data_IF_276944425361
#
_entry.id   IF_276944425361
#
_cell.length_a   1.000
_cell.length_b   1.000
_cell.length_c   1.000
_cell.angle_alpha   90.00
_cell.angle_beta   90.00
_cell.angle_gamma   90.00
#
_symmetry.space_group_name_H-M   'P 1'
#
loop_
_entity.id
_entity.type
_entity.pdbx_description
1 polymer ?
#
# COMPACT_ATOMS: atom_id res chain seq x y z
N UNK A 1 -20.51 1.27 -13.19
CA UNK A 1 -20.12 0.05 -13.47
C UNK A 1 -20.77 -1.15 -14.11
N UNK A 2 -20.93 -1.29 -15.31
CA UNK A 2 -21.66 -1.97 -15.65
C UNK A 2 -20.31 -3.53 -16.15
N UNK A 3 -20.76 -4.40 -16.21
CA UNK A 3 -19.80 -5.75 -16.66
C UNK A 3 -18.74 -5.17 -18.29
N UNK A 4 -19.55 -4.50 -18.72
CA UNK A 4 -19.13 -3.94 -20.19
C UNK A 4 -18.23 -2.64 -20.08
N UNK A 5 -18.31 -2.21 -18.66
CA UNK A 5 -17.01 -1.20 -18.16
C UNK A 5 -15.35 -2.09 -17.99
N UNK A 6 -15.61 -3.29 -17.40
CA UNK A 6 -14.31 -4.25 -17.56
C UNK A 6 -13.18 -4.21 -18.73
N UNK A 7 -14.30 -4.47 -19.85
CA UNK A 7 -13.77 -4.34 -21.00
C UNK A 7 -12.76 -3.02 -21.74
N UNK A 8 -13.49 -2.25 -20.94
CA UNK A 8 -12.65 -1.09 -21.33
C UNK A 8 -11.75 -0.41 -20.10
N UNK A 9 -11.58 -0.50 -18.95
CA UNK A 9 -10.97 -1.09 -17.96
C UNK A 9 -9.54 -1.62 -18.41
N UNK A 10 -8.45 -1.10 -18.68
CA UNK A 10 -6.86 -1.14 -18.71
C UNK A 10 -5.97 -1.05 -17.60
N UNK A 11 -5.72 -2.17 -16.91
CA UNK A 11 -4.61 -1.95 -15.95
C UNK A 11 -3.27 -3.06 -16.40
N UNK A 12 -2.38 -2.14 -15.54
CA UNK A 12 -0.67 -2.67 -15.30
C UNK A 12 -0.76 -3.95 -15.26
N UNK A 13 -1.44 -4.96 -14.48
CA UNK A 13 -1.13 -6.24 -13.74
C UNK A 13 -1.03 -6.98 -14.94
N UNK A 14 -0.32 -8.30 -14.19
CA UNK A 14 0.47 -9.38 -15.35
C UNK A 14 -0.81 -10.35 -15.32
N UNK A 15 -2.18 -10.05 -14.38
CA UNK A 15 -2.56 -11.00 -14.96
C UNK A 15 -4.18 -10.63 -15.70
N UNK A 16 -4.52 -10.87 -16.77
CA UNK A 16 -5.56 -10.60 -17.13
C UNK A 16 -7.47 -10.89 -17.19
N UNK A 17 -7.02 -12.51 -16.02
CA UNK A 17 -8.17 -13.14 -15.63
C UNK A 17 -8.81 -12.82 -14.90
N UNK A 18 -10.20 -12.17 -15.64
CA UNK A 18 -11.35 -12.04 -14.85
C UNK A 18 -12.13 -13.24 -14.48
N UNK A 19 -12.15 -13.15 -13.38
CA UNK A 19 -13.16 -13.97 -12.50
C UNK A 19 -14.52 -13.32 -12.46
N UNK A 20 -15.40 -13.80 -13.23
CA UNK A 20 -17.07 -13.53 -13.28
C UNK A 20 -17.39 -14.90 -12.49
N UNK A 21 -18.21 -14.38 -11.23
CA UNK A 21 -18.55 -15.50 -10.90
C UNK A 21 -19.83 -15.92 -11.76
N UNK A 22 -19.85 -17.22 -12.23
CA UNK A 22 -21.24 -17.88 -13.09
C UNK A 22 -22.61 -17.49 -12.13
N UNK A 23 -23.79 -17.13 -12.66
CA UNK A 23 -25.02 -17.01 -12.15
C UNK A 23 -25.27 -18.67 -11.71
N UNK A 24 -24.68 -19.70 -12.37
CA UNK A 24 -24.93 -20.95 -12.19
C UNK A 24 -24.23 -21.80 -10.98
N UNK A 25 -23.46 -20.82 -10.15
CA UNK A 25 -22.83 -21.44 -8.66
C UNK A 25 -23.93 -21.60 -7.59
N UNK A 26 -24.49 -22.69 -7.91
CA UNK A 26 -25.30 -23.51 -6.61
C UNK A 26 -25.33 -23.86 -5.66
N UNK A 27 -25.28 -22.42 -4.87
CA UNK A 27 -25.02 -22.20 -3.64
C UNK A 27 -25.12 -21.21 -3.00
N UNK A 28 -25.16 -20.12 -3.33
CA UNK A 28 -25.88 -18.60 -2.80
C UNK A 28 -27.44 -18.49 -2.67
N UNK A 29 -27.81 -18.98 -1.38
CA UNK A 29 -29.70 -18.23 -1.36
C UNK A 29 -29.43 -16.76 -1.16
N UNK A 30 -29.87 -16.49 -2.67
CA UNK A 30 -30.06 -14.87 -2.92
C UNK A 30 -31.90 -14.77 -2.35
N UNK A 31 -32.34 -13.72 -1.81
CA UNK A 31 -33.74 -13.67 -1.62
C UNK A 31 -33.78 -13.02 -3.45
N UNK A 32 -35.32 -13.57 -3.99
CA UNK A 32 -35.56 -13.80 -4.87
C UNK A 32 -36.44 -12.42 -4.72
N UNK A 33 -36.22 -10.55 -5.16
CA UNK A 33 -37.15 -9.59 -5.09
C UNK A 33 -37.90 -9.55 -6.15
N UNK A 34 -39.22 -9.04 -6.19
CA UNK A 34 -39.84 -8.61 -7.00
C UNK A 34 -39.69 -7.50 -7.80
N UNK A 35 -40.42 -6.50 -8.16
CA UNK A 35 -39.71 -5.26 -9.08
C UNK A 35 -39.80 -4.34 -8.38
N UNK A 36 -38.63 -3.45 -9.12
CA UNK A 36 -37.78 -2.18 -8.08
C UNK A 36 -38.50 -1.25 -8.35
N UNK A 37 -39.69 -1.29 -8.75
CA UNK A 37 -40.81 -0.16 -8.28
C UNK A 37 -41.57 -0.35 -7.02
N UNK A 38 -41.54 -1.92 -6.30
CA UNK A 38 -42.50 -1.93 -5.26
C UNK A 38 -41.70 -1.62 -4.09
N UNK A 39 -40.40 -1.25 -4.23
CA UNK A 39 -39.11 -1.43 -3.37
C UNK A 39 -38.93 0.16 -2.47
N UNK A 40 -39.11 1.26 -3.44
CA UNK A 40 -38.83 2.68 -3.08
C UNK A 40 -39.70 3.49 -1.93
N UNK A 41 -40.93 2.71 -1.59
CA UNK A 41 -41.66 3.57 -0.81
C UNK A 41 -42.15 2.52 0.23
N UNK A 42 -41.72 1.56 0.50
CA UNK A 42 -41.83 0.44 1.91
C UNK A 42 -40.31 0.22 2.42
N UNK A 43 -39.95 1.13 3.03
CA UNK A 43 -39.03 0.42 4.04
C UNK A 43 -39.66 0.52 5.40
N UNK A 44 -40.11 -0.42 5.97
CA UNK A 44 -40.57 -0.49 7.27
C UNK A 44 -39.07 -0.63 8.40
N UNK A 45 -39.62 0.46 9.62
CA UNK A 45 -38.61 1.19 10.35
C UNK A 45 -38.11 -0.15 11.45
N UNK A 46 -38.45 -1.46 11.20
CA UNK A 46 -38.27 -2.48 12.11
C UNK A 46 -36.60 -3.02 11.72
N UNK A 47 -35.94 -2.70 10.78
CA UNK A 47 -34.22 -2.91 10.51
C UNK A 47 -33.39 -2.36 11.49
N UNK A 48 -33.38 -1.68 12.32
CA UNK A 48 -32.56 -1.46 13.40
C UNK A 48 -32.27 -2.34 14.13
N UNK A 49 -31.91 -3.99 14.18
CA UNK A 49 -31.50 -4.70 15.16
C UNK A 49 -30.74 -6.00 14.08
N UNK A 50 -30.45 -5.98 13.35
CA UNK A 50 -29.42 -7.21 12.72
C UNK A 50 -27.62 -7.11 12.90
N UNK A 51 -28.15 -8.36 13.91
CA UNK A 51 -26.34 -8.81 14.25
C UNK A 51 -24.87 -8.27 12.91
N UNK A 52 -23.94 -7.86 13.63
CA UNK A 52 -23.48 -7.46 12.82
C UNK A 52 -22.38 -8.37 12.15
N UNK A 53 -22.35 -10.03 12.36
CA UNK A 53 -21.32 -10.87 12.32
C UNK A 53 -21.34 -11.49 10.57
N UNK A 54 -22.25 -10.48 9.97
CA UNK A 54 -22.28 -10.79 8.50
C UNK A 54 -20.80 -10.55 7.51
N UNK A 55 -20.38 -10.24 7.97
CA UNK A 55 -18.90 -8.90 7.23
C UNK A 55 -17.61 -9.04 7.80
N UNK A 56 -17.33 -10.37 9.49
CA UNK A 56 -15.98 -10.35 9.50
C UNK A 56 -16.16 -11.66 9.76
N UNK A 57 -15.82 -12.52 9.02
CA UNK A 57 -14.91 -13.74 8.99
C UNK A 57 -13.82 -13.59 8.30
N UNK A 58 -12.58 -13.43 8.50
CA UNK A 58 -10.85 -13.61 7.15
C UNK A 58 -10.27 -13.29 8.41
N UNK A 59 -10.40 -13.38 9.76
CA UNK A 59 -9.09 -13.76 11.06
C UNK A 59 -8.85 -15.19 11.34
N UNK A 60 -9.29 -16.62 10.95
CA UNK A 60 -9.73 -17.53 11.64
C UNK A 60 -9.32 -18.29 10.84
N UNK A 61 -7.82 -18.76 10.52
CA UNK A 61 -7.26 -20.27 10.28
C UNK A 61 -6.37 -20.35 11.51
N UNK A 62 -6.38 -21.63 11.62
CA UNK A 62 -5.79 -21.87 13.29
C UNK A 62 -4.24 -22.77 13.17
N UNK A 63 -3.88 -22.18 14.16
CA UNK A 63 -2.86 -22.87 15.25
C UNK A 63 -3.38 -24.64 15.25
N UNK A 64 -2.60 -25.23 14.07
CA UNK A 64 -2.00 -27.06 13.97
C UNK A 64 -0.83 -27.30 14.60
N UNK A 65 -0.90 -27.68 16.37
CA UNK A 65 0.19 -28.53 16.87
C UNK A 65 0.45 -29.58 16.35
N UNK A 66 1.88 -30.00 16.63
CA UNK A 66 2.56 -31.41 16.44
C UNK A 66 1.99 -32.40 16.51
N UNK A 67 2.37 -33.33 15.50
CA UNK A 67 3.45 -34.45 16.36
C UNK A 67 3.09 -35.62 15.12
N UNK A 68 3.73 -36.04 14.48
CA UNK A 68 4.67 -37.50 13.98
C UNK A 68 6.16 -37.58 13.75
N UNK A 69 6.71 -38.15 14.15
CA UNK A 69 8.29 -38.55 13.30
C UNK A 69 8.28 -39.25 12.30
N UNK A 70 9.59 -38.95 11.54
CA UNK A 70 9.85 -39.91 9.86
C UNK A 70 10.93 -39.33 9.13
N UNK A 71 12.05 -39.13 9.62
CA UNK A 71 12.93 -39.16 8.83
C UNK A 71 13.64 -38.04 7.50
N UNK A 72 15.26 -38.30 7.65
CA UNK A 72 16.03 -37.16 7.19
C UNK A 72 16.32 -37.04 5.77
N UNK A 73 15.39 -36.58 4.41
CA UNK A 73 16.20 -36.38 3.48
C UNK A 73 16.66 -34.79 2.88
N UNK A 74 18.03 -34.33 3.25
CA UNK A 74 17.94 -32.85 3.34
C UNK A 74 17.68 -32.59 1.71
N UNK A 75 16.69 -32.32 1.25
CA UNK A 75 16.57 -31.16 0.08
C UNK A 75 17.00 -29.74 0.45
N UNK A 76 17.95 -29.51 -0.63
CA UNK A 76 18.11 -27.94 -0.52
C UNK A 76 16.66 -27.28 -1.08
N UNK A 77 16.39 -26.44 -0.13
CA UNK A 77 15.64 -25.34 -0.25
C UNK A 77 15.83 -24.27 -0.68
N UNK A 78 16.39 -24.01 -2.01
CA UNK A 78 16.11 -22.92 -3.07
C UNK A 78 14.80 -22.63 -3.15
N UNK A 79 14.64 -21.17 -2.11
CA UNK A 79 13.48 -21.16 -1.49
C UNK A 79 12.92 -19.99 -2.98
N UNK A 80 11.57 -21.03 -3.21
CA UNK A 80 10.80 -19.96 -4.14
C UNK A 80 10.43 -19.00 -3.17
N UNK A 81 10.76 -17.85 -3.94
CA UNK A 81 9.72 -17.03 -3.52
C UNK A 81 8.24 -17.21 -4.04
N UNK A 82 7.22 -17.24 -3.31
CA UNK A 82 6.09 -17.11 -3.08
C UNK A 82 5.60 -15.87 -4.02
N UNK A 83 5.95 -15.49 -5.09
CA UNK A 83 5.16 -14.46 -5.61
C UNK A 83 3.56 -15.06 -5.41
N UNK A 84 3.17 -13.85 -4.65
CA UNK A 84 1.48 -14.51 -4.13
C UNK A 84 1.28 -13.62 -5.61
N UNK A 85 0.36 -14.77 -6.08
CA UNK A 85 0.11 -14.76 -7.62
C UNK A 85 -1.04 -13.73 -7.96
N UNK A 86 -0.41 -13.14 -8.86
CA UNK A 86 -1.39 -11.39 -9.08
C UNK A 86 -2.77 -12.59 -9.52
N UNK A 87 -3.91 -12.26 -8.57
CA UNK A 87 -4.97 -12.79 -9.13
C UNK A 87 -6.12 -11.76 -10.22
N UNK A 88 -6.37 -12.08 -10.84
CA UNK A 88 -6.65 -10.66 -11.99
C UNK A 88 -7.56 -9.86 -11.33
N UNK A 89 -8.80 -10.02 -12.28
CA UNK A 89 -10.12 -8.75 -11.70
C UNK A 89 -11.37 -9.47 -10.93
N UNK A 90 -12.11 -9.46 -9.63
CA UNK A 90 -12.52 -10.28 -9.67
C UNK A 90 -14.39 -9.12 -9.72
N UNK A 91 -15.01 -9.95 -10.14
CA UNK A 91 -16.54 -8.94 -10.29
C UNK A 91 -17.20 -9.26 -8.92
N UNK A 92 -17.97 -8.56 -8.29
CA UNK A 92 -19.05 -8.15 -7.34
C UNK A 92 -20.51 -7.87 -8.00
N UNK A 93 -21.43 -8.95 -7.41
CA UNK A 93 -22.59 -8.99 -7.66
C UNK A 93 -23.76 -8.42 -6.66
N UNK A 94 -24.93 -7.62 -6.90
CA UNK A 94 -25.89 -8.01 -6.19
C UNK A 94 -27.44 -7.67 -6.74
N UNK A 95 -27.63 -9.04 -6.45
CA UNK A 95 -28.78 -10.00 -7.41
C UNK A 95 -27.99 -10.43 -8.79
N UNK A 96 -28.77 -9.61 -9.92
CA UNK A 96 -28.09 -9.66 -11.33
C UNK A 96 -27.38 -8.69 -11.41
N UNK A 97 -26.98 -7.68 -11.29
CA UNK A 97 -25.90 -6.28 -11.39
C UNK A 97 -24.85 -6.83 -10.81
N UNK A 98 -23.81 -5.85 -11.37
CA UNK A 98 -22.26 -5.54 -10.94
C UNK A 98 -22.92 -4.90 -10.03
N UNK A 99 -22.11 -4.94 -8.67
CA UNK A 99 -21.92 -4.19 -8.09
C UNK A 99 -20.55 -3.50 -7.26
N UNK A 100 -19.02 -3.89 -7.96
CA UNK A 100 -18.24 -3.14 -8.46
C UNK A 100 -17.36 -4.92 -8.68
N UNK A 101 -16.13 -4.03 -8.28
CA UNK A 101 -14.92 -4.68 -9.23
C UNK A 101 -13.77 -4.28 -8.16
N UNK A 102 -12.83 -5.38 -8.15
CA UNK A 102 -11.48 -5.42 -7.46
C UNK A 102 -10.60 -6.25 -7.84
N UNK A 103 -9.33 -5.74 -8.43
CA UNK A 103 -8.15 -5.53 -9.47
C UNK A 103 -6.88 -5.61 -8.42
N UNK A 104 -6.47 -7.10 -8.78
CA UNK A 104 -5.30 -7.68 -8.36
C UNK A 104 -5.69 -7.93 -6.99
N UNK A 105 -6.60 -8.49 -6.69
CA UNK A 105 -6.47 -8.76 -4.85
C UNK A 105 -5.14 -9.23 -4.10
N UNK A 106 -4.81 -8.98 -2.63
CA UNK A 106 -3.72 -9.57 -2.57
C UNK A 106 -2.16 -9.00 -2.56
N UNK A 107 -2.50 -8.43 -3.92
CA UNK A 107 -1.00 -7.61 -4.65
C UNK A 107 -0.70 -6.67 -3.64
N UNK A 108 0.80 -5.96 -3.81
CA UNK A 108 1.27 -5.32 -3.12
C UNK A 108 0.54 -3.22 -3.67
N UNK A 109 -0.35 -3.93 -4.95
CA UNK A 109 -1.17 -3.01 -5.16
C UNK A 109 -2.52 -3.46 -6.08
N UNK A 110 -3.85 -2.84 -5.39
CA UNK A 110 -4.60 -3.29 -5.42
C UNK A 110 -5.65 -1.89 -6.01
N UNK A 111 -6.55 -2.56 -6.40
CA UNK A 111 -7.84 -1.19 -6.27
C UNK A 111 -9.01 -1.99 -6.24
N UNK A 112 -10.15 -0.79 -6.21
CA UNK A 112 -11.26 -1.54 -6.06
C UNK A 112 -12.25 0.03 -6.45
N UNK A 113 -13.25 -0.54 -7.43
CA UNK A 113 -14.53 0.02 -8.04
C UNK A 113 -16.01 -0.18 -8.06
N UNK A 114 -16.36 0.45 -6.96
CA UNK A 114 -17.69 -0.56 -6.62
C UNK A 114 -18.57 0.73 -6.08
N UNK A 115 -19.93 0.22 -5.49
CA UNK A 115 -21.31 0.86 -5.94
C UNK A 115 -21.07 1.25 -4.15
N UNK A 116 -20.97 2.72 -3.51
CA UNK A 116 -20.14 3.02 -2.68
C UNK A 116 -21.78 3.08 -1.57
N UNK A 117 -22.71 3.50 -2.22
CA UNK A 117 -23.98 4.16 -1.47
C UNK A 117 -24.62 2.16 -1.26
N UNK A 118 -24.67 1.20 -2.06
CA UNK A 118 -24.93 0.13 -1.48
C UNK A 118 -24.17 -0.57 -0.30
N UNK A 119 -22.80 -0.12 -0.40
CA UNK A 119 -21.65 -0.95 0.58
C UNK A 119 -22.29 -0.27 1.95
N UNK A 120 -22.80 1.45 2.09
CA UNK A 120 -22.82 2.04 3.52
C UNK A 120 -23.91 1.73 4.04
N UNK A 121 -24.99 0.97 2.66
CA UNK A 121 -26.38 -0.03 3.12
C UNK A 121 -26.09 -1.09 4.37
N UNK A 122 -25.36 -1.93 3.30
CA UNK A 122 -24.77 -2.97 3.68
C UNK A 122 -24.49 -3.03 5.49
N UNK A 123 -23.28 -2.03 5.46
CA UNK A 123 -22.63 -1.99 6.62
C UNK A 123 -22.93 -0.58 7.83
N UNK A 124 -24.05 -0.31 7.44
CA UNK A 124 -24.82 0.43 8.59
C UNK A 124 -23.90 2.21 8.60
N UNK A 125 -23.38 2.21 7.50
CA UNK A 125 -22.66 3.63 7.21
C UNK A 125 -23.46 4.84 7.12
N UNK A 126 -24.58 4.62 7.13
CA UNK A 126 -25.66 5.92 6.61
C UNK A 126 -24.89 6.68 6.64
N UNK A 127 -24.85 7.30 8.09
CA UNK A 127 -24.40 8.24 8.83
C UNK A 127 -23.80 9.16 7.82
N UNK A 128 -22.56 8.36 6.75
CA UNK A 128 -21.64 8.96 5.58
C UNK A 128 -22.35 9.84 4.56
N UNK A 129 -23.69 9.85 4.61
CA UNK A 129 -24.19 10.18 3.57
C UNK A 129 -24.50 11.78 3.63
N UNK A 130 -24.48 12.24 5.10
CA UNK A 130 -24.05 13.64 5.13
C UNK A 130 -22.63 14.59 4.80
N UNK A 131 -21.91 13.41 5.16
CA UNK A 131 -20.38 13.83 4.44
C UNK A 131 -20.32 13.63 2.50
N UNK A 132 -21.15 13.19 2.18
CA UNK A 132 -21.31 13.48 0.66
C UNK A 132 -22.39 14.54 0.29
N UNK A 133 -23.29 14.83 1.20
CA UNK A 133 -24.13 15.65 0.37
C UNK A 133 -23.26 17.07 1.04
N UNK A 134 -22.47 16.99 2.02
CA UNK A 134 -21.20 18.38 1.94
C UNK A 134 -20.84 18.64 0.64
N UNK A 135 -19.84 17.56 -0.16
CA UNK A 135 -19.33 17.44 -0.98
C UNK A 135 -20.02 17.68 -2.40
N UNK A 136 -21.57 17.76 -2.49
CA UNK A 136 -22.16 18.12 -3.53
C UNK A 136 -23.26 16.94 -4.27
N UNK A 137 -22.76 15.38 -3.43
CA UNK A 137 -23.78 14.70 -3.93
C UNK A 137 -25.36 14.93 -3.47
N UNK A 138 -25.88 14.16 -4.77
CA UNK A 138 -27.59 14.16 -4.36
C UNK A 138 -28.11 12.78 -3.61
N UNK A 139 -29.26 12.71 -3.22
CA UNK A 139 -29.58 11.20 -3.42
C UNK A 139 -30.27 10.32 -4.40
N UNK A 140 -30.10 11.15 -5.16
CA UNK A 140 -31.22 10.26 -6.76
C UNK A 140 -29.44 10.18 -7.89
N UNK A 141 -28.66 10.50 -7.19
CA UNK A 141 -27.31 9.97 -7.68
C UNK A 141 -26.79 9.05 -7.52
N UNK A 142 -25.81 8.24 -8.62
CA UNK A 142 -25.36 7.49 -8.41
C UNK A 142 -23.91 7.35 -7.69
N UNK A 143 -23.27 6.60 -6.42
CA UNK A 143 -22.29 6.95 -5.72
C UNK A 143 -21.58 5.66 -6.45
N UNK A 144 -20.30 5.98 -6.33
CA UNK A 144 -19.48 4.82 -7.24
C UNK A 144 -18.12 5.43 -5.68
N UNK A 145 -17.16 4.42 -4.91
CA UNK A 145 -16.25 4.96 -5.12
C UNK A 145 -14.75 4.33 -5.78
N UNK A 146 -13.80 4.56 -6.33
CA UNK A 146 -12.65 3.90 -6.41
C UNK A 146 -11.60 4.41 -5.40
N UNK A 147 -11.26 3.54 -4.82
CA UNK A 147 -10.10 2.96 -4.30
C UNK A 147 -8.80 2.57 -4.40
N UNK A 148 -7.62 2.81 -4.35
CA UNK A 148 -6.38 2.69 -4.10
C UNK A 148 -5.59 1.90 -2.94
N UNK A 149 -5.44 0.90 -2.98
CA UNK A 149 -4.56 0.21 -2.02
C UNK A 149 -2.60 -0.01 -2.56
N UNK A 150 -1.82 0.68 -1.77
CA UNK A 150 -0.90 0.84 -1.73
C UNK A 150 -0.01 0.01 -0.22
N UNK A 151 0.72 -1.04 -0.52
CA UNK A 151 1.14 -1.69 0.33
C UNK A 151 2.61 -1.68 0.65
N UNK A 152 3.05 -1.65 1.75
CA UNK A 152 4.38 -1.16 1.90
C UNK A 152 5.53 -1.77 0.73
N UNK A 153 5.63 -2.96 0.02
CA UNK A 153 6.55 -3.26 -0.43
C UNK A 153 6.39 -2.57 -2.04
N UNK A 154 5.08 -2.25 -2.34
CA UNK A 154 5.25 -1.30 -3.95
C UNK A 154 5.53 0.28 -3.68
N UNK A 155 5.61 1.02 -2.16
CA UNK A 155 5.66 2.00 -1.25
C UNK A 155 7.42 1.91 -1.68
N UNK A 156 7.97 0.69 -0.98
CA UNK A 156 9.43 1.18 -1.14
C UNK A 156 10.35 0.86 -2.53
N UNK A 157 9.46 0.54 -3.62
CA UNK A 157 10.02 0.71 -4.92
C UNK A 157 9.75 2.07 -5.80
N UNK A 158 8.48 2.59 -4.93
CA UNK A 158 8.33 3.86 -5.68
C UNK A 158 9.31 5.14 -5.24
N UNK A 159 10.27 5.42 -6.66
CA UNK A 159 10.59 6.87 -6.45
C UNK A 159 10.38 7.49 -7.36
N UNK A 160 10.60 9.08 -6.62
CA UNK A 160 9.65 10.02 -7.37
C UNK A 160 10.83 10.67 -8.70
N UNK A 161 10.24 10.65 -9.80
CA UNK A 161 11.49 11.28 -10.79
C UNK A 161 11.93 12.84 -10.67
N UNK A 162 12.16 13.57 -9.82
CA UNK A 162 12.83 14.53 -9.41
C UNK A 162 13.77 14.19 -8.27
N UNK A 163 13.87 13.21 -7.49
CA UNK A 163 15.32 12.78 -7.68
C UNK A 163 15.68 12.03 -7.02
N UNK A 164 16.86 10.71 -6.90
CA UNK A 164 17.59 10.54 -5.52
C UNK A 164 18.15 11.58 -4.98
N UNK A 165 17.91 12.89 -4.78
CA UNK A 165 18.66 13.60 -3.88
C UNK A 165 17.21 14.43 -3.20
N UNK A 166 16.27 13.86 -3.49
CA UNK A 166 14.88 14.42 -2.69
C UNK A 166 14.69 13.90 -1.67
N UNK A 167 15.06 12.09 -1.57
CA UNK A 167 14.61 11.46 -0.45
C UNK A 167 13.28 11.64 -0.16
N UNK A 168 12.23 11.52 -1.24
CA UNK A 168 10.73 11.42 -0.49
C UNK A 168 10.61 9.89 -0.13
N UNK A 169 10.39 8.98 0.95
CA UNK A 169 10.18 7.99 1.49
C UNK A 169 8.57 7.73 1.43
N UNK A 170 8.42 7.06 0.52
CA UNK A 170 6.63 6.68 0.21
C UNK A 170 6.24 5.79 1.01
N UNK A 171 7.07 4.79 2.01
CA UNK A 171 6.44 3.82 2.96
C UNK A 171 6.50 4.82 4.43
N UNK A 172 7.33 5.67 4.41
CA UNK A 172 6.59 6.64 6.23
C UNK A 172 5.47 7.11 5.84
N UNK A 173 4.54 6.56 6.72
CA UNK A 173 3.27 7.11 6.79
C UNK A 173 2.92 8.62 6.73
N UNK A 174 3.55 9.44 7.59
CA UNK A 174 4.00 10.93 7.44
C UNK A 174 4.03 11.96 6.22
N UNK A 175 5.21 11.41 5.69
CA UNK A 175 5.92 11.56 4.16
C UNK A 175 4.94 11.23 2.95
N UNK A 176 3.99 9.61 3.01
CA UNK A 176 2.99 9.12 2.48
C UNK A 176 1.53 10.21 2.30
N UNK A 177 1.47 10.45 3.11
CA UNK A 177 0.16 11.66 3.00
C UNK A 177 0.11 13.01 2.83
N UNK A 178 1.55 13.44 2.50
CA UNK A 178 1.46 14.31 1.38
C UNK A 178 2.23 14.18 0.33
N UNK A 179 2.41 12.89 -0.41
CA UNK A 179 2.67 12.52 -1.80
C UNK A 179 1.00 11.92 -1.98
N UNK A 180 -0.14 12.31 -1.71
CA UNK A 180 -1.28 11.59 -2.10
C UNK A 180 -1.88 11.87 -3.63
N UNK A 181 -1.39 13.24 -3.88
CA UNK A 181 -1.37 13.77 -5.46
C UNK A 181 -0.82 12.75 -6.51
N UNK A 182 0.62 12.22 -5.76
CA UNK A 182 1.63 11.24 -6.31
C UNK A 182 1.11 9.99 -6.80
N UNK A 183 0.91 9.28 -5.38
CA UNK A 183 0.28 7.88 -5.62
C UNK A 183 -1.11 8.06 -6.49
N UNK A 184 -2.23 8.79 -6.14
CA UNK A 184 -3.46 8.83 -6.83
C UNK A 184 -2.93 9.27 -8.37
N UNK A 185 -2.24 9.72 -9.17
CA UNK A 185 -1.74 10.16 -10.50
C UNK A 185 -0.82 8.71 -11.04
N UNK A 186 -0.15 8.17 -9.82
CA UNK A 186 0.38 7.14 -10.47
C UNK A 186 -0.57 5.73 -10.20
N UNK A 187 -1.94 5.59 -9.71
CA UNK A 187 -2.95 4.84 -9.53
C UNK A 187 -3.78 5.22 -11.25
N UNK A 188 -4.14 6.31 -10.83
CA UNK A 188 -5.22 6.44 -12.21
C UNK A 188 -4.40 7.61 -13.77
N UNK A 189 -3.40 7.24 -13.32
CA UNK A 189 -2.51 8.76 -13.95
C UNK A 189 -2.86 10.25 -13.99
N UNK A 190 -2.12 10.97 -14.76
CA UNK A 190 -2.32 12.60 -14.96
C UNK A 190 -3.19 12.94 -15.35
N UNK A 191 -4.23 14.25 -15.06
CA UNK A 191 -4.81 14.94 -15.78
C UNK A 191 -4.35 15.24 -17.06
N UNK A 192 -4.68 15.71 -18.12
CA UNK A 192 -4.25 15.98 -19.23
C UNK A 192 -3.43 17.48 -19.38
N UNK A 193 -3.67 18.21 -18.53
CA UNK A 193 -2.82 19.13 -18.39
C UNK A 193 -1.65 19.11 -17.60
N UNK A 194 -1.30 18.10 -17.04
CA UNK A 194 -0.32 17.37 -16.15
C UNK A 194 0.46 16.55 -16.82
N UNK A 195 0.02 15.72 -18.01
CA UNK A 195 0.62 15.29 -18.90
C UNK A 195 1.25 15.46 -19.54
N UNK A 196 3.05 15.96 -19.59
CA UNK A 196 3.68 16.47 -20.69
C UNK A 196 4.06 15.29 -21.55
N UNK A 197 3.73 14.44 -22.20
CA UNK A 197 3.92 13.53 -22.83
C UNK A 197 2.76 12.06 -23.29
N UNK A 198 1.56 12.75 -23.75
CA UNK A 198 0.21 12.31 -23.69
C UNK A 198 0.38 10.92 -25.24
N UNK A 199 1.70 11.02 -25.30
CA UNK A 199 1.56 9.64 -26.36
C UNK A 199 2.64 8.58 -25.51
N UNK A 200 3.05 8.86 -24.91
CA UNK A 200 4.16 7.74 -24.63
C UNK A 200 4.15 7.54 -23.07
N UNK A 201 3.83 8.37 -21.95
CA UNK A 201 4.54 8.11 -20.64
C UNK A 201 3.92 8.09 -19.53
N UNK A 202 2.12 8.40 -19.04
CA UNK A 202 1.89 8.50 -17.79
C UNK A 202 0.36 8.11 -17.99
N UNK A 203 -0.10 6.70 -17.89
CA UNK A 203 -1.37 6.44 -18.11
C UNK A 203 -2.02 5.89 -17.22
N UNK A 204 -1.27 5.88 -16.08
CA UNK A 204 -2.17 5.20 -14.45
C UNK A 204 -1.74 3.89 -14.61
N UNK A 205 -1.39 3.27 -13.50
CA UNK A 205 -1.15 1.48 -13.52
C UNK A 205 -2.69 0.99 -13.57
N UNK A 206 -4.16 2.03 -13.78
CA UNK A 206 -5.90 1.74 -13.91
C UNK A 206 -6.27 3.06 -14.94
N UNK A 207 -6.58 2.60 -16.13
CA UNK A 207 -7.11 3.89 -16.84
C UNK A 207 -8.43 3.36 -17.64
N UNK A 208 -9.39 3.77 -17.46
CA UNK A 208 -10.85 3.42 -18.27
C UNK A 208 -10.89 4.44 -19.33
N UNK A 209 -10.99 3.57 -20.55
CA UNK A 209 -11.05 3.85 -22.25
C UNK A 209 -12.16 4.04 -22.95
N UNK A 210 -12.27 4.39 -23.99
CA UNK A 210 -13.28 4.49 -24.93
C UNK A 210 -12.98 3.29 -25.74
N UNK A 211 -13.46 2.79 -26.71
CA UNK A 211 -13.39 1.45 -27.53
C UNK A 211 -13.31 2.32 -28.77
N UNK A 212 -12.66 2.10 -29.46
CA UNK A 212 -12.39 3.23 -31.23
C UNK A 212 -12.46 2.01 -32.23
N UNK A 213 -13.51 2.12 -33.29
CA UNK A 213 -14.21 1.58 -34.23
C UNK A 213 -12.49 1.23 -35.01
N UNK A 214 -12.18 -0.26 -34.98
CA UNK A 214 -10.94 0.19 -36.40
C UNK A 214 -9.43 -0.54 -35.51
N UNK A 215 -9.72 -0.37 -34.27
CA UNK A 215 -8.40 -0.45 -33.11
C UNK A 215 -8.39 -1.53 -32.46
N UNK A 216 -7.78 -2.55 -32.74
CA UNK A 216 -7.79 -3.51 -31.67
C UNK A 216 -7.09 -3.26 -30.52
N UNK A 217 -5.62 -2.59 -30.30
CA UNK A 217 -4.88 -2.55 -29.26
C UNK A 217 -5.23 -1.42 -28.22
N UNK A 218 -6.01 -2.39 -27.56
CA UNK A 218 -6.73 -1.65 -26.23
C UNK A 218 -5.55 -0.38 -25.56
N UNK A 219 -4.81 -0.86 -25.52
CA UNK A 219 -3.82 0.20 -25.22
C UNK A 219 -3.40 1.85 -25.65
N UNK A 220 -4.00 1.42 -27.31
CA UNK A 220 -4.31 3.39 -27.76
C UNK A 220 -5.06 3.75 -27.75
N UNK A 221 -6.13 3.29 -26.93
CA UNK A 221 -7.45 3.95 -27.05
C UNK A 221 -7.81 4.79 -26.05
N UNK A 222 -8.26 5.99 -26.82
CA UNK A 222 -8.61 7.18 -25.62
C UNK A 222 -8.88 7.55 -24.21
N UNK A 223 -8.81 8.06 -23.67
CA UNK A 223 -9.32 7.79 -21.89
C UNK A 223 -10.45 8.34 -22.27
N UNK A 224 -11.37 7.85 -21.36
CA UNK A 224 -13.50 8.11 -20.92
C UNK A 224 -13.02 9.28 -20.41
N UNK A 225 -13.81 10.55 -20.87
CA UNK A 225 -14.27 11.80 -20.23
C UNK A 225 -14.17 11.67 -18.45
N UNK A 226 -14.85 10.70 -18.04
CA UNK A 226 -15.23 10.66 -16.69
C UNK A 226 -14.07 10.01 -15.86
N UNK A 227 -13.13 9.37 -16.69
CA UNK A 227 -11.58 9.08 -15.78
C UNK A 227 -11.06 9.98 -15.86
N UNK A 228 -11.01 11.04 -17.08
CA UNK A 228 -10.63 12.43 -16.60
C UNK A 228 -10.77 13.66 -15.65
N UNK A 229 -12.28 12.92 -15.11
CA UNK A 229 -12.54 14.24 -13.73
C UNK A 229 -11.90 12.91 -12.55
N UNK A 230 -11.75 11.65 -12.79
CA UNK A 230 -11.05 11.10 -11.82
C UNK A 230 -9.89 11.46 -11.34
N UNK A 231 -8.97 11.54 -12.82
CA UNK A 231 -7.40 11.84 -12.70
C UNK A 231 -7.40 13.66 -11.44
N UNK A 232 -8.22 14.43 -11.45
CA UNK A 232 -8.32 15.54 -11.09
C UNK A 232 -8.59 15.34 -9.40
N UNK A 233 -8.90 14.59 -8.72
CA UNK A 233 -9.42 14.12 -7.45
C UNK A 233 -8.07 15.39 -6.94
N UNK A 234 -8.79 15.72 -5.69
CA UNK A 234 -8.00 16.88 -4.76
C UNK A 234 -8.06 16.66 -3.64
N UNK A 235 -6.95 16.27 -3.19
CA UNK A 235 -6.81 16.30 -1.57
C UNK A 235 -6.42 17.33 -0.29
N UNK A 236 -6.77 18.49 -0.52
CA UNK A 236 -6.38 19.43 -0.21
C UNK A 236 -5.11 20.34 0.02
N UNK A 237 -3.97 19.45 -1.36
CA UNK A 237 -2.86 19.87 -1.56
C UNK A 237 -2.20 20.51 -2.57
N UNK A 238 -1.42 21.75 -2.27
CA UNK A 238 -1.23 22.50 -3.54
C UNK A 238 -0.32 21.98 -4.35
N UNK A 239 0.42 20.58 -3.72
CA UNK A 239 1.31 20.59 -4.63
C UNK A 239 0.82 19.99 -6.31
N UNK A 240 1.29 20.18 -7.18
CA UNK A 240 1.08 19.41 -8.09
C UNK A 240 1.47 18.10 -8.63
N UNK A 241 0.91 17.07 -8.44
CA UNK A 241 1.25 15.79 -8.89
C UNK A 241 2.74 15.28 -9.44
N UNK A 242 3.34 14.80 -8.97
CA UNK A 242 4.96 14.10 -9.31
C UNK A 242 4.37 12.81 -10.02
N UNK A 243 5.59 12.89 -10.98
CA UNK A 243 5.20 10.89 -11.68
C UNK A 243 6.35 10.52 -11.16
N UNK A 244 5.82 9.04 -10.67
CA UNK A 244 6.38 7.84 -9.62
C UNK A 244 6.60 6.90 -10.16
N UNK A 245 8.02 6.55 -10.46
CA UNK A 245 9.00 5.28 -10.81
C UNK A 245 8.96 4.49 -10.21
N UNK A 246 8.86 3.15 -10.89
CA UNK A 246 9.53 2.35 -10.02
C UNK A 246 10.92 1.56 -10.29
N UNK A 247 11.50 1.51 -8.61
CA UNK A 247 12.67 1.14 -9.20
C UNK A 247 13.29 -0.71 -8.22
N UNK A 248 13.54 -1.52 -8.63
CA UNK A 248 13.68 -2.98 -8.07
C UNK A 248 14.57 -2.36 -6.66
N UNK A 249 14.37 -2.47 -5.46
CA UNK A 249 14.43 -2.65 -4.63
C UNK A 249 15.47 -3.72 -4.58
N UNK A 250 17.54 -3.42 -3.79
CA UNK A 250 18.41 -4.37 -3.90
C UNK A 250 17.74 -4.97 -2.29
N UNK A 251 17.77 -6.06 -2.27
CA UNK A 251 17.73 -6.94 -1.07
C UNK A 251 19.16 -7.59 -0.87
N UNK A 252 19.60 -6.94 0.15
CA UNK A 252 20.73 -8.19 1.03
C UNK A 252 20.06 -9.21 1.70
N UNK A 253 20.58 -10.14 1.63
CA UNK A 253 20.71 -11.62 2.36
C UNK A 253 21.09 -11.11 3.98
N UNK A 254 20.33 -10.83 5.03
CA UNK A 254 20.89 -10.40 6.10
C UNK A 254 21.52 -11.93 6.50
N UNK A 255 21.43 -12.81 6.66
CA UNK A 255 21.86 -14.41 7.00
C UNK A 255 23.23 -14.00 6.31
N UNK A 256 23.88 -13.63 5.30
CA UNK A 256 24.89 -13.67 4.86
C UNK A 256 25.75 -13.04 5.38
N UNK A 257 24.92 -11.79 5.55
CA UNK A 257 25.65 -10.91 6.30
C UNK A 257 26.19 -11.09 7.71
N UNK A 258 25.39 -11.37 8.55
CA UNK A 258 25.80 -11.93 10.07
C UNK A 258 26.61 -13.40 10.31
N UNK A 259 26.21 -14.19 8.89
CA UNK A 259 27.71 -14.95 8.77
C UNK A 259 28.96 -14.38 8.63
N UNK A 260 29.27 -13.54 7.94
CA UNK A 260 30.60 -12.84 7.64
C UNK A 260 30.81 -12.06 8.88
N UNK A 261 29.88 -11.13 9.35
CA UNK A 261 29.70 -10.56 11.12
C UNK A 261 30.79 -11.75 11.88
N UNK A 262 29.89 -12.71 12.01
CA UNK A 262 30.55 -13.66 12.88
C UNK A 262 31.83 -14.33 12.73
N UNK A 263 31.98 -14.26 11.59
CA UNK A 263 33.40 -15.08 11.11
C UNK A 263 34.35 -14.20 11.50
N UNK A 264 34.70 -12.98 11.14
CA UNK A 264 35.12 -11.44 11.92
C UNK A 264 35.14 -11.53 12.89
N UNK A 265 34.28 -11.49 13.89
CA UNK A 265 34.56 -11.63 15.60
C UNK A 265 34.80 -12.59 16.12
N UNK A 266 34.81 -13.74 15.18
CA UNK A 266 35.64 -15.14 15.33
C UNK A 266 37.32 -14.88 15.45
N UNK A 267 37.46 -14.42 14.25
CA UNK A 267 38.57 -14.34 14.01
C UNK A 267 39.51 -13.08 15.22
N UNK A 268 39.30 -12.16 15.26
CA UNK A 268 39.10 -11.16 16.45
C UNK A 268 39.38 -11.77 17.71
N UNK A 269 39.07 -12.49 18.09
CA UNK A 269 39.19 -13.57 19.43
C UNK A 269 39.85 -14.34 19.17
N UNK A 270 40.31 -14.75 18.40
CA UNK A 270 41.34 -15.52 18.64
C UNK A 270 42.95 -14.85 18.19
N UNK A 271 43.06 -13.70 17.93
CA UNK A 271 44.07 -12.35 18.12
C UNK A 271 44.08 -12.31 19.70
N UNK A 272 43.27 -12.04 19.80
CA UNK A 272 42.90 -11.48 21.64
C UNK A 272 43.15 -12.65 22.23
N UNK A 273 43.82 -14.19 21.76
CA UNK A 273 44.15 -14.98 22.80
C UNK A 273 42.74 -15.09 23.60
N UNK A 274 41.68 -14.92 23.13
CA UNK A 274 40.24 -15.73 24.27
C UNK A 274 39.71 -16.73 23.65
N UNK A 275 40.08 -17.82 24.45
CA UNK A 275 39.16 -18.91 24.30
C UNK A 275 38.11 -19.71 25.39
N UNK A 276 37.49 -18.23 25.96
CA UNK A 276 35.99 -18.69 27.01
C UNK A 276 35.10 -19.41 26.00
N UNK A 277 33.87 -19.65 27.33
CA UNK A 277 32.82 -19.73 26.42
C UNK A 277 32.26 -19.06 25.60
N UNK A 278 31.77 -19.72 24.14
CA UNK A 278 31.61 -19.26 22.87
C UNK A 278 30.20 -17.75 23.01
N UNK A 279 29.06 -17.84 24.27
CA UNK A 279 28.17 -16.70 24.28
C UNK A 279 29.62 -15.49 25.46
N UNK A 280 30.21 -16.26 26.26
CA UNK A 280 30.78 -14.65 27.14
C UNK A 280 31.88 -14.19 26.17
N UNK A 281 33.16 -15.26 25.29
CA UNK A 281 33.51 -14.44 24.18
C UNK A 281 33.28 -13.74 23.79
N UNK A 282 31.80 -14.00 22.75
CA UNK A 282 31.04 -12.90 21.55
C UNK A 282 30.89 -11.95 22.16
N UNK A 283 30.00 -12.12 23.30
CA UNK A 283 29.63 -10.67 23.85
C UNK A 283 30.43 -9.89 24.61
N UNK A 284 31.91 -10.39 25.25
CA UNK A 284 32.84 -9.30 25.70
C UNK A 284 33.55 -8.98 24.13
N UNK A 285 33.51 -9.55 22.95
CA UNK A 285 34.46 -9.15 21.60
C UNK A 285 33.07 -7.71 21.30
N UNK A 286 32.02 -7.82 21.18
CA UNK A 286 30.71 -7.01 21.01
C UNK A 286 30.82 -5.83 21.25
N UNK A 287 30.89 -5.90 22.76
CA UNK A 287 31.40 -4.89 23.66
C UNK A 287 32.71 -4.16 23.24
N UNK A 288 34.04 -4.81 22.96
CA UNK A 288 35.64 -4.40 22.78
C UNK A 288 35.19 -3.70 21.44
N UNK A 289 34.79 -3.95 20.65
CA UNK A 289 34.53 -3.57 18.89
C UNK A 289 33.40 -2.62 19.28
N UNK A 290 32.49 -2.03 19.91
CA UNK A 290 31.88 -1.12 19.95
C UNK A 290 32.45 0.31 20.56
N UNK A 291 33.14 0.07 21.27
CA UNK A 291 33.82 0.44 22.41
C UNK A 291 35.13 1.50 21.24
N UNK A 292 36.12 0.30 20.38
CA UNK A 292 36.73 0.98 19.41
C UNK A 292 35.55 1.46 18.29
N UNK A 293 34.73 1.31 17.69
CA UNK A 293 34.28 1.61 16.65
C UNK A 293 33.13 3.71 17.33
N UNK A 294 33.40 3.36 18.58
CA UNK A 294 33.06 4.68 19.14
C UNK A 294 34.33 5.87 19.54
N UNK A 295 35.31 4.95 19.37
CA UNK A 295 36.76 6.05 19.33
C UNK A 295 36.89 6.87 18.31
N UNK A 296 36.71 5.47 17.28
CA UNK A 296 37.09 5.28 15.88
C UNK A 296 36.60 6.85 14.80
N UNK A 297 34.87 6.79 15.23
CA UNK A 297 33.99 7.80 14.50
C UNK A 297 34.17 8.97 15.43
N UNK A 298 34.52 9.12 16.40
CA UNK A 298 35.09 10.63 17.33
C UNK A 298 36.77 10.90 16.46
N UNK A 299 37.46 10.19 16.96
CA UNK A 299 39.02 10.63 15.92
C UNK A 299 38.62 10.78 14.12
N UNK A 300 37.84 10.23 13.82
CA UNK A 300 37.45 10.55 11.97
C UNK A 300 36.06 11.96 12.34
N UNK A 301 35.36 12.18 13.26
CA UNK A 301 34.29 12.81 13.00
C UNK A 301 33.29 12.50 12.58
N UNK A 302 33.05 11.35 12.31
CA UNK A 302 31.87 10.32 11.57
C UNK A 302 30.71 10.39 12.77
N UNK A 303 29.68 10.36 11.63
CA UNK A 303 28.15 9.83 12.75
C UNK A 303 27.40 8.82 11.90
N UNK A 304 27.56 7.20 13.33
CA UNK A 304 27.27 6.33 12.53
C UNK A 304 25.66 6.16 12.12
N UNK A 305 24.90 6.89 12.85
CA UNK A 305 23.65 7.16 12.86
C UNK A 305 23.77 7.91 11.08
N UNK A 306 23.81 8.87 11.33
CA UNK A 306 23.77 9.29 9.57
C UNK A 306 24.51 8.65 8.33
N UNK A 307 25.70 7.91 8.95
CA UNK A 307 26.16 7.14 7.68
C UNK A 307 24.72 5.93 7.58
N UNK A 308 24.34 5.39 8.60
CA UNK A 308 23.16 3.98 8.26
C UNK A 308 22.39 4.39 7.77
N UNK A 309 21.69 5.62 7.86
CA UNK A 309 20.88 6.42 7.53
C UNK A 309 21.38 6.84 6.01
N UNK A 310 22.70 7.67 5.42
CA UNK A 310 23.05 7.35 4.17
C UNK A 310 23.08 6.03 3.50
N UNK A 311 23.51 5.31 4.10
CA UNK A 311 23.79 4.05 3.37
C UNK A 311 22.36 3.11 3.34
N UNK A 312 21.18 3.46 4.16
CA UNK A 312 19.62 2.93 4.04
C UNK A 312 19.35 3.97 3.01
N UNK A 313 19.15 5.14 2.14
CA UNK A 313 19.11 5.78 1.30
C UNK A 313 19.62 5.52 -0.01
N UNK A 314 20.99 4.82 0.09
CA UNK A 314 21.53 4.63 -1.02
C UNK A 314 21.05 3.38 -1.75
N UNK A 315 20.70 2.12 -0.66
CA UNK A 315 19.43 1.44 -0.74
C UNK A 315 18.73 1.19 -0.90
N UNK A 316 17.91 2.58 -1.01
CA UNK A 316 16.48 2.48 -1.53
C UNK A 316 15.69 2.41 -0.11
N UNK A 317 16.04 2.08 1.46
CA UNK A 317 15.41 2.01 2.42
C UNK A 317 15.02 3.32 2.93
N UNK A 318 13.53 3.17 3.36
CA UNK A 318 13.20 4.35 4.29
C UNK A 318 14.07 4.43 5.06
N UNK A 319 14.18 6.11 5.54
CA UNK A 319 14.85 6.46 6.70
C UNK A 319 13.89 7.10 8.03
N UNK A 320 13.02 6.86 8.81
CA UNK A 320 12.49 7.50 9.47
C UNK A 320 13.25 9.44 9.76
N UNK A 321 12.45 10.41 9.74
CA UNK A 321 12.41 11.59 10.30
C UNK A 321 13.27 11.32 11.65
N UNK A 322 14.02 12.20 12.16
CA UNK A 322 14.24 12.36 13.32
C UNK A 322 13.34 13.00 13.99
N UNK A 323 13.19 12.57 15.62
CA UNK A 323 12.12 13.08 16.48
C UNK A 323 12.65 14.89 16.71
N UNK A 324 13.63 15.36 16.20
CA UNK A 324 14.11 16.57 16.11
C UNK A 324 13.43 17.18 14.89
N UNK A 325 12.72 16.72 14.09
CA UNK A 325 12.11 16.93 13.06
C UNK A 325 10.50 16.69 12.68
N UNK A 326 10.33 15.71 13.30
CA UNK A 326 8.81 15.70 13.60
C UNK A 326 8.05 16.07 14.68
N UNK A 327 8.63 16.50 15.66
CA UNK A 327 8.01 17.36 16.78
C UNK A 327 8.55 19.32 16.13
N UNK A 328 7.30 20.26 16.06
CA UNK A 328 7.27 21.35 16.20
C UNK A 328 8.44 21.45 17.21
N UNK A 329 9.57 23.19 17.64
CA UNK A 329 10.23 23.35 18.02
C UNK A 329 10.06 23.42 19.53
N UNK A 330 9.78 22.65 20.50
CA UNK A 330 9.37 22.85 21.78
C UNK A 330 9.25 24.23 22.03
N UNK A 331 7.93 24.40 22.11
CA UNK A 331 7.70 26.20 22.75
C UNK A 331 8.60 26.41 24.02
N UNK A 332 9.73 26.66 23.93
CA UNK A 332 10.89 27.11 25.22
C UNK A 332 9.85 27.50 26.20
N UNK A 333 9.28 26.68 27.20
CA UNK A 333 8.32 27.68 28.52
C UNK A 333 9.10 28.42 28.99
N UNK A 334 9.62 29.47 28.72
CA UNK A 334 10.23 30.83 29.66
C UNK A 334 9.75 30.92 30.63
N UNK A 335 10.34 30.47 31.39
CA UNK A 335 9.88 30.18 32.80
C UNK A 335 10.25 32.23 32.97
N UNK A 336 9.14 32.57 33.21
CA UNK A 336 9.49 33.80 33.42
C UNK A 336 10.11 34.05 35.29
N UNK A 337 11.15 33.62 35.37
CA UNK A 337 11.45 34.11 36.60
C UNK A 337 11.47 35.66 37.01
N UNK A 338 9.51 35.22 37.87
CA UNK A 338 9.39 36.82 38.36
C UNK A 338 10.66 37.13 39.68
N UNK A 339 11.76 38.13 39.55
CA UNK A 339 12.60 38.71 40.72
C UNK A 339 11.80 39.68 41.21
N UNK A 340 11.00 39.22 42.12
CA UNK A 340 10.57 40.15 43.24
C UNK A 340 11.63 40.61 44.09
N UNK A 341 12.33 41.43 44.03
CA UNK A 341 12.82 42.30 44.56
C UNK A 341 12.71 43.03 45.47
N UNK A 342 12.39 43.70 46.30
CA UNK A 342 11.39 44.73 47.11
C UNK A 342 13.26 45.85 47.50
#
# INVERSE_FOLDING_TARGET
>A
PSPADLDRVLTHSKVKAVHVPSVDDEGADFPTVGSLEDYLDDVPDEWDGLPLDFFLDDDEIADIDADEDGDEEEEEDLGDEQHADDEGATVYLYGKRASGFTFSPGSPLSAAWYNKELEERTSGKVWMRVIHQAGGWQPHMPLFRIELRFMRPIMREMQNTLGKEAGAWLDDPWQAIQHYHDFWAYGVGLPPEHDLAPDVTHRGWMRLTLPQAGDKTRGRWPTDPIWHIIQRADFGSYTPPQALSRSKLIVHDAVAIDAEIYGLLRLRSVLHGRHEETTLTLSQELRAFANEMEDWDEVKNRDYTEEVREKARSMGRGVPLMPSQLLPPKRSYQRKHKLDEG
#
